data_IF_824060402033
#
_entry.id   IF_824060402033
#
_cell.length_a   1.000
_cell.length_b   1.000
_cell.length_c   1.000
_cell.angle_alpha   90.00
_cell.angle_beta   90.00
_cell.angle_gamma   90.00
#
_symmetry.space_group_name_H-M   'P 1'
#
loop_
_entity.id
_entity.type
_entity.pdbx_description
1 polymer ?
#
# COMPACT_ATOMS: atom_id res chain seq x y z
N UNK A 1 -52.79 12.77 -1.01
CA UNK A 1 -51.83 13.59 -2.36
C UNK A 1 -50.59 12.31 -2.87
N UNK A 2 -51.43 11.84 -4.10
CA UNK A 2 -50.75 10.37 -4.15
C UNK A 2 -49.27 10.38 -4.66
N UNK A 3 -48.13 9.82 -4.64
CA UNK A 3 -47.29 10.49 -5.38
C UNK A 3 -46.99 10.13 -6.76
N UNK A 4 -47.06 10.62 -7.49
CA UNK A 4 -46.85 10.36 -9.44
C UNK A 4 -45.55 9.26 -9.35
N UNK A 5 -46.39 7.93 -9.98
CA UNK A 5 -45.43 6.99 -10.47
C UNK A 5 -44.68 7.61 -11.68
N UNK A 6 -43.32 8.12 -11.60
CA UNK A 6 -42.00 7.75 -12.46
C UNK A 6 -42.30 6.97 -13.49
N UNK A 7 -42.80 6.39 -14.22
CA UNK A 7 -42.59 5.54 -15.72
C UNK A 7 -41.49 5.48 -15.73
N UNK A 8 -40.28 4.31 -15.63
CA UNK A 8 -38.91 4.72 -16.20
C UNK A 8 -39.19 3.94 -17.88
N UNK A 9 -39.36 4.74 -18.98
CA UNK A 9 -39.10 4.13 -19.92
C UNK A 9 -37.64 3.63 -20.00
N UNK A 10 -38.10 2.43 -20.83
CA UNK A 10 -36.64 1.36 -20.89
C UNK A 10 -35.88 2.09 -21.92
N UNK A 11 -34.52 2.39 -21.68
CA UNK A 11 -33.88 3.16 -22.82
C UNK A 11 -33.71 3.17 -23.97
N UNK A 12 -33.67 3.32 -25.11
CA UNK A 12 -34.14 3.21 -26.20
C UNK A 12 -32.38 2.38 -26.55
N UNK A 13 -32.52 1.60 -27.98
CA UNK A 13 -31.51 0.93 -28.02
C UNK A 13 -30.32 2.09 -28.48
N UNK A 14 -30.48 3.14 -29.54
CA UNK A 14 -29.89 4.04 -29.92
C UNK A 14 -29.25 4.95 -28.79
N UNK A 15 -30.15 4.82 -27.56
CA UNK A 15 -29.23 5.75 -26.57
C UNK A 15 -28.22 4.95 -26.00
N UNK A 16 -28.31 3.39 -25.94
CA UNK A 16 -27.46 2.50 -25.23
C UNK A 16 -25.87 2.25 -25.91
N UNK A 17 -26.10 2.83 -27.00
CA UNK A 17 -24.97 2.58 -28.38
C UNK A 17 -24.06 4.33 -28.03
N UNK A 18 -24.97 5.38 -28.11
CA UNK A 18 -24.68 6.46 -27.65
C UNK A 18 -24.06 6.54 -26.33
N UNK A 19 -24.22 5.84 -25.26
CA UNK A 19 -23.67 6.10 -24.03
C UNK A 19 -22.28 5.30 -23.97
N UNK A 20 -22.50 4.26 -24.93
CA UNK A 20 -20.98 3.32 -25.09
C UNK A 20 -20.39 3.82 -25.75
N UNK A 21 -20.20 4.68 -26.82
CA UNK A 21 -19.31 5.46 -27.67
C UNK A 21 -18.60 6.56 -26.69
N UNK A 22 -19.66 7.35 -26.11
CA UNK A 22 -19.02 8.30 -25.13
C UNK A 22 -18.05 7.49 -23.94
N UNK A 23 -18.63 6.24 -23.55
CA UNK A 23 -17.99 5.68 -22.42
C UNK A 23 -16.32 5.53 -22.83
N UNK A 24 -16.16 4.69 -24.21
CA UNK A 24 -14.91 4.11 -24.75
C UNK A 24 -14.12 5.72 -24.87
N UNK A 25 -14.82 7.12 -25.74
CA UNK A 25 -14.09 7.87 -26.11
C UNK A 25 -13.81 8.39 -24.40
N UNK A 26 -14.52 8.26 -23.25
CA UNK A 26 -13.99 8.76 -21.99
C UNK A 26 -12.66 8.05 -21.48
N UNK A 27 -12.63 6.67 -21.57
CA UNK A 27 -11.53 5.81 -21.83
C UNK A 27 -10.31 6.29 -22.33
N UNK A 28 -10.20 6.56 -23.56
CA UNK A 28 -8.99 7.04 -24.39
C UNK A 28 -8.51 8.02 -23.90
N UNK A 29 -9.70 9.27 -23.33
CA UNK A 29 -9.52 10.35 -23.01
C UNK A 29 -8.23 10.40 -21.27
N UNK A 30 -8.99 9.49 -20.57
CA UNK A 30 -8.67 9.91 -19.32
C UNK A 30 -7.04 9.69 -18.98
N UNK A 31 -6.54 8.36 -19.50
CA UNK A 31 -5.36 8.20 -19.25
C UNK A 31 -4.44 10.17 -19.79
N UNK A 32 -4.60 10.54 -20.65
CA UNK A 32 -4.45 11.96 -21.28
C UNK A 32 -4.27 12.93 -19.96
N UNK A 33 -5.74 12.93 -20.29
CA UNK A 33 -6.26 13.87 -18.97
C UNK A 33 -5.28 13.66 -17.21
N UNK A 34 -5.32 12.27 -16.64
CA UNK A 34 -4.97 11.37 -15.87
C UNK A 34 -3.10 12.20 -15.91
N UNK A 35 -2.39 11.98 -17.04
CA UNK A 35 -0.75 12.23 -17.61
C UNK A 35 -0.88 13.91 -17.42
N UNK A 36 -1.90 14.71 -18.06
CA UNK A 36 -1.70 16.15 -17.47
C UNK A 36 -2.18 17.02 -16.24
N UNK A 37 -2.58 16.14 -15.75
CA UNK A 37 -3.17 16.90 -14.60
C UNK A 37 -1.92 16.00 -13.19
N UNK A 38 -1.96 15.37 -13.04
CA UNK A 38 -1.61 14.33 -12.20
C UNK A 38 -0.40 13.81 -12.68
N UNK A 39 -0.38 13.71 -13.57
CA UNK A 39 1.55 13.28 -14.04
C UNK A 39 2.59 13.66 -13.17
N UNK A 40 2.99 15.30 -13.18
CA UNK A 40 3.87 15.88 -12.40
C UNK A 40 3.97 15.58 -11.15
N UNK A 41 3.08 14.68 -10.34
CA UNK A 41 3.29 14.55 -8.95
C UNK A 41 4.31 13.20 -8.87
N UNK A 42 4.11 12.13 -10.12
CA UNK A 42 4.99 11.30 -10.22
C UNK A 42 6.53 11.68 -10.49
N UNK A 43 6.74 12.47 -11.07
CA UNK A 43 8.30 12.84 -11.42
C UNK A 43 8.53 13.92 -10.05
N UNK A 44 7.52 14.50 -9.22
CA UNK A 44 8.42 15.26 -7.90
C UNK A 44 8.76 14.53 -6.69
N UNK A 45 7.94 13.33 -6.93
CA UNK A 45 7.87 12.26 -5.87
C UNK A 45 9.12 11.77 -6.10
N UNK A 46 9.94 11.25 -7.55
CA UNK A 46 11.38 10.92 -8.22
C UNK A 46 12.02 11.68 -7.65
N UNK A 47 11.96 13.15 -7.95
CA UNK A 47 12.92 14.13 -7.41
C UNK A 47 13.25 14.07 -6.13
N UNK A 48 11.78 14.25 -5.13
CA UNK A 48 12.01 14.07 -3.47
C UNK A 48 12.86 12.65 -3.34
N UNK A 49 12.73 11.80 -4.16
CA UNK A 49 13.07 10.43 -3.51
C UNK A 49 15.07 10.51 -3.81
N UNK A 50 15.30 11.35 -4.49
CA UNK A 50 16.68 11.87 -5.20
C UNK A 50 17.15 12.35 -4.71
N UNK A 51 16.67 13.64 -3.96
CA UNK A 51 17.19 14.66 -2.72
C UNK A 51 17.23 13.82 -1.60
N UNK A 52 16.54 12.96 -0.87
CA UNK A 52 16.40 12.31 0.51
C UNK A 52 17.57 11.57 -0.02
N UNK A 53 17.72 10.90 -1.44
CA UNK A 53 18.64 9.79 -0.96
C UNK A 53 20.01 10.08 -0.97
N UNK A 54 20.48 11.74 -1.73
CA UNK A 54 21.63 12.74 -2.06
C UNK A 54 22.03 12.86 -0.34
N UNK A 55 20.84 13.47 0.52
CA UNK A 55 20.69 13.83 1.47
C UNK A 55 21.38 12.37 2.59
N UNK A 56 20.95 11.21 2.28
CA UNK A 56 21.23 10.29 3.25
C UNK A 56 22.65 10.15 3.00
N UNK A 57 23.10 9.84 1.87
CA UNK A 57 24.55 9.51 1.72
C UNK A 57 25.50 10.32 1.79
N UNK A 58 25.21 12.04 1.62
CA UNK A 58 25.77 12.59 2.65
C UNK A 58 26.01 12.88 3.73
N UNK A 59 24.62 12.45 4.82
CA UNK A 59 24.81 12.25 6.15
C UNK A 59 25.64 11.32 6.69
N UNK A 60 26.84 11.48 7.50
CA UNK A 60 27.86 10.61 8.32
C UNK A 60 26.95 10.06 9.15
N UNK A 61 26.09 10.88 10.17
CA UNK A 61 24.81 10.12 11.11
C UNK A 61 24.03 9.00 10.37
N UNK A 62 23.34 9.33 8.85
CA UNK A 62 22.93 7.90 8.59
C UNK A 62 23.45 7.47 7.73
N UNK A 63 24.33 7.26 7.44
CA UNK A 63 25.39 6.44 7.11
C UNK A 63 25.92 5.38 8.22
N UNK A 64 25.79 6.12 9.45
CA UNK A 64 26.37 5.53 10.62
C UNK A 64 25.00 4.20 11.25
N UNK A 65 23.81 5.18 11.05
CA UNK A 65 22.55 4.37 11.56
C UNK A 65 22.13 3.33 10.56
N UNK A 66 22.44 3.33 9.45
CA UNK A 66 22.07 2.92 8.39
C UNK A 66 22.91 1.31 8.50
N UNK A 67 24.03 1.76 8.73
CA UNK A 67 25.26 0.71 9.29
C UNK A 67 24.78 -0.69 10.06
N UNK A 68 24.09 0.06 11.44
CA UNK A 68 24.05 -0.61 12.72
C UNK A 68 22.54 -0.99 12.19
N UNK A 69 21.58 -0.63 11.44
CA UNK A 69 20.66 -1.30 11.06
C UNK A 69 20.63 -2.35 10.36
N UNK A 70 21.64 -2.54 9.01
CA UNK A 70 22.10 -3.67 8.36
C UNK A 70 22.91 -4.66 9.47
N UNK A 71 23.55 -4.18 10.71
CA UNK A 71 24.75 -5.22 11.12
C UNK A 71 23.82 -5.71 11.99
N UNK A 72 22.66 -5.23 12.66
CA UNK A 72 22.08 -5.51 13.66
C UNK A 72 20.51 -6.47 13.21
N UNK A 73 20.71 -7.89 13.22
CA UNK A 73 19.29 -8.63 13.06
C UNK A 73 18.16 -8.08 13.93
N UNK A 74 17.27 -7.22 13.82
CA UNK A 74 15.89 -7.68 14.59
C UNK A 74 14.92 -8.79 14.23
N UNK A 75 14.82 -9.61 15.31
CA UNK A 75 14.34 -11.07 15.29
C UNK A 75 12.76 -10.97 14.93
N UNK A 76 12.00 -9.01 15.08
CA UNK A 76 10.62 -9.26 14.93
C UNK A 76 10.50 -8.96 13.44
N UNK A 77 11.91 -8.35 13.03
CA UNK A 77 11.15 -8.20 11.09
C UNK A 77 11.03 -9.61 10.79
N UNK A 78 9.77 -9.76 10.47
CA UNK A 78 9.62 -10.71 8.81
C UNK A 78 10.51 -11.15 8.34
N UNK A 79 11.28 -11.89 8.35
CA UNK A 79 13.07 -12.22 7.56
C UNK A 79 12.18 -12.75 6.23
N UNK A 80 12.33 -11.94 5.24
CA UNK A 80 12.34 -11.79 4.02
C UNK A 80 11.32 -12.98 3.51
N UNK A 81 10.26 -12.97 2.20
CA UNK A 81 9.70 -13.18 1.98
C UNK A 81 7.95 -13.28 2.65
N UNK A 82 7.29 -12.19 2.43
CA UNK A 82 5.74 -12.32 2.52
C UNK A 82 5.78 -13.13 1.42
N UNK A 83 5.15 -14.50 1.38
CA UNK A 83 4.58 -15.40 0.27
C UNK A 83 3.41 -14.35 -0.64
N UNK A 84 3.60 -14.14 -2.37
CA UNK A 84 2.97 -13.74 -2.50
C UNK A 84 1.32 -14.68 -2.79
N UNK A 85 1.07 -14.55 -1.88
CA UNK A 85 -0.74 -15.09 -1.60
C UNK A 85 -1.11 -14.49 -2.23
N UNK A 86 -1.65 -15.47 -3.70
CA UNK A 86 -2.74 -15.09 -4.45
C UNK A 86 -4.06 -15.35 -3.15
N UNK A 87 -5.18 -14.73 -3.27
CA UNK A 87 -6.09 -14.07 -2.13
C UNK A 87 -6.51 -15.41 -1.98
N UNK A 88 -6.95 -16.61 -2.51
CA UNK A 88 -7.15 -17.97 -2.52
C UNK A 88 -6.65 -18.96 -0.94
N UNK A 89 -4.98 -18.16 -1.06
CA UNK A 89 -4.59 -19.19 0.52
C UNK A 89 -4.32 -19.15 1.42
N UNK A 90 -5.46 -17.67 2.03
CA UNK A 90 -5.42 -17.39 3.24
C UNK A 90 -6.70 -18.54 4.20
N UNK A 91 -7.31 -19.23 2.99
CA UNK A 91 -8.41 -20.33 3.73
C UNK A 91 -7.44 -21.69 4.19
N UNK A 92 -6.25 -21.72 4.00
CA UNK A 92 -5.96 -23.16 4.25
C UNK A 92 -4.79 -22.74 5.69
N UNK A 93 -4.11 -21.56 5.35
CA UNK A 93 -3.13 -21.42 6.85
C UNK A 93 -4.01 -21.41 7.72
N UNK A 94 -5.50 -21.25 8.11
CA UNK A 94 -6.61 -20.81 9.37
C UNK A 94 -6.43 -22.57 9.44
N UNK A 95 -6.43 -22.94 8.85
CA UNK A 95 -6.75 -24.93 8.93
C UNK A 95 -6.02 -25.65 9.68
N UNK A 96 -4.86 -24.97 9.80
CA UNK A 96 -3.39 -25.41 10.49
C UNK A 96 -3.56 -25.34 11.73
N UNK A 97 -3.45 -26.07 12.71
CA UNK A 97 -3.75 -26.17 14.16
C UNK A 97 -2.38 -25.16 14.84
N UNK A 98 -1.30 -25.35 14.22
CA UNK A 98 0.02 -24.37 14.13
C UNK A 98 -0.31 -23.11 14.31
N UNK A 99 -1.33 -22.24 13.43
CA UNK A 99 -1.51 -20.67 13.56
C UNK A 99 -3.32 -20.57 13.98
N UNK A 100 -3.61 -21.66 14.49
CA UNK A 100 -4.83 -21.09 15.70
C UNK A 100 -4.79 -20.38 16.81
N UNK A 101 -5.76 -18.93 16.63
CA UNK A 101 -6.08 -18.18 17.70
C UNK A 101 -5.76 -18.41 19.19
N UNK A 102 -6.35 -19.56 19.19
CA UNK A 102 -6.33 -19.83 20.87
C UNK A 102 -5.09 -20.25 21.19
N UNK A 103 -4.15 -20.66 20.62
CA UNK A 103 -2.43 -21.12 20.54
C UNK A 103 -1.65 -19.28 20.91
N UNK A 104 -2.40 -18.21 20.18
CA UNK A 104 -1.82 -17.05 20.50
C UNK A 104 -2.63 -15.68 20.95
N UNK A 105 -3.45 -16.49 21.88
CA UNK A 105 -4.76 -15.59 22.41
C UNK A 105 -3.95 -13.80 23.21
N UNK A 106 -4.56 -13.27 23.65
CA UNK A 106 -3.97 -11.88 24.42
C UNK A 106 -3.42 -12.33 25.58
N UNK A 107 -3.50 -13.21 26.33
CA UNK A 107 -2.82 -13.66 27.36
C UNK A 107 -1.65 -14.06 27.36
N UNK A 108 -0.61 -14.22 26.05
CA UNK A 108 0.46 -14.47 25.78
C UNK A 108 1.84 -13.42 25.61
N UNK A 109 0.72 -12.11 25.20
CA UNK A 109 1.93 -11.57 24.55
C UNK A 109 2.79 -10.56 25.79
N UNK A 110 3.76 -11.03 25.51
CA UNK A 110 4.56 -10.56 26.61
C UNK A 110 5.45 -9.24 25.81
N UNK A 111 5.48 -8.10 26.41
CA UNK A 111 5.72 -7.10 25.72
C UNK A 111 7.21 -7.00 25.40
N UNK A 112 8.20 -7.17 24.08
CA UNK A 112 9.76 -7.30 24.41
C UNK A 112 9.97 -6.23 24.13
N UNK A 113 11.03 -5.67 25.40
CA UNK A 113 12.04 -4.76 25.30
C UNK A 113 12.12 -3.78 23.89
N UNK A 114 12.21 -2.61 23.44
CA UNK A 114 12.30 -2.49 22.33
C UNK A 114 13.85 -2.79 21.61
N UNK A 115 14.08 -3.36 20.54
CA UNK A 115 15.83 -3.94 20.02
C UNK A 115 16.37 -2.95 19.94
N UNK A 116 18.01 -2.59 20.40
CA UNK A 116 18.79 -1.28 20.87
C UNK A 116 19.13 -1.17 19.35
N UNK A 117 18.63 -1.51 18.55
CA UNK A 117 18.54 -0.60 16.55
C UNK A 117 17.61 0.07 16.47
N UNK A 118 16.89 0.25 17.39
CA UNK A 118 15.57 1.70 17.53
C UNK A 118 15.76 2.62 18.60
N UNK A 119 17.20 2.30 19.20
CA UNK A 119 17.09 3.26 20.37
C UNK A 119 18.18 4.12 19.29
N UNK A 120 17.33 5.68 20.25
CA UNK A 120 18.39 6.91 19.54
C UNK A 120 20.11 7.00 19.53
N UNK A 121 20.60 7.09 18.78
CA UNK A 121 22.15 6.88 18.66
C UNK A 121 21.91 8.64 19.61
N UNK A 122 22.64 8.38 20.62
CA UNK A 122 23.19 9.20 21.58
C UNK A 122 24.61 10.35 21.40
N UNK A 123 24.61 11.68 20.56
CA UNK A 123 25.67 12.16 19.70
C UNK A 123 26.80 12.44 21.00
N UNK A 124 27.67 11.82 21.17
CA UNK A 124 28.96 12.38 22.03
C UNK A 124 29.49 13.43 21.13
#
# INVERSE_FOLDING_TARGET
MAASKTEKKAPDQASYDLMWKMHIKAEEKAPKMWQEHWGWILDEYRKLGGQLNDKTIKSEYLRKVNKKRTDTEDSRRLSLVIPRTYNGWYGWLAKDTQFSYSKFGPDIFQPMHLPPLYRLVKET
#
